data_IF_132669267620
#
_entry.id   IF_132669267620
#
_cell.length_a   1.000
_cell.length_b   1.000
_cell.length_c   1.000
_cell.angle_alpha   90.00
_cell.angle_beta   90.00
_cell.angle_gamma   90.00
#
_symmetry.space_group_name_H-M   'P 1'
#
loop_
_entity.id
_entity.type
_entity.pdbx_description
1 polymer ?
#
# COMPACT_ATOMS: atom_id res chain seq x y z
N UNK A 1 -11.39 4.99 -9.89
CA UNK A 1 -13.14 4.45 -9.78
C UNK A 1 -13.84 6.51 -8.62
N UNK A 2 -12.20 6.23 -7.89
CA UNK A 2 -12.97 7.64 -7.16
C UNK A 2 -13.01 9.19 -7.25
N UNK A 3 -12.30 9.25 -8.17
CA UNK A 3 -12.39 10.65 -8.84
C UNK A 3 -14.31 10.67 -9.29
N UNK A 4 -14.86 9.87 -9.30
CA UNK A 4 -16.06 10.09 -9.93
C UNK A 4 -17.41 10.39 -9.10
N UNK A 5 -16.83 9.75 -7.58
CA UNK A 5 -18.23 9.88 -6.16
C UNK A 5 -18.37 11.44 -6.04
N UNK A 6 -17.37 12.36 -6.25
CA UNK A 6 -17.68 13.83 -5.51
C UNK A 6 -18.61 14.84 -6.06
N UNK A 7 -19.23 14.23 -7.28
CA UNK A 7 -19.79 15.07 -8.27
C UNK A 7 -21.53 14.71 -8.78
N UNK A 8 -22.00 14.37 -7.98
CA UNK A 8 -23.40 14.31 -7.50
C UNK A 8 -24.38 14.50 -6.12
N UNK A 9 -24.56 15.53 -5.43
CA UNK A 9 -25.51 15.89 -5.13
C UNK A 9 -25.99 17.23 -5.32
N UNK A 10 -26.77 17.67 -6.05
CA UNK A 10 -27.67 19.05 -6.28
C UNK A 10 -28.64 19.05 -5.37
N UNK A 11 -28.91 20.12 -4.23
CA UNK A 11 -29.87 20.68 -3.92
C UNK A 11 -30.31 21.65 -3.24
N UNK A 12 -31.54 22.48 -3.63
CA UNK A 12 -31.57 24.03 -4.14
C UNK A 12 -31.89 24.54 -2.56
N UNK A 13 -30.85 25.68 -1.85
CA UNK A 13 -30.98 26.15 -0.98
C UNK A 13 -29.92 26.39 0.04
N UNK A 14 -29.84 27.46 0.46
CA UNK A 14 -28.15 28.69 0.74
C UNK A 14 -27.59 27.33 2.42
N UNK A 15 -27.64 26.38 2.59
CA UNK A 15 -26.76 25.02 3.37
C UNK A 15 -25.30 24.80 2.27
N UNK A 16 -25.08 24.91 1.28
CA UNK A 16 -24.78 24.92 0.15
C UNK A 16 -23.05 24.76 0.93
N UNK A 17 -22.76 26.16 1.17
CA UNK A 17 -21.67 26.75 1.53
C UNK A 17 -20.38 26.04 2.37
N UNK A 18 -21.17 25.38 3.54
CA UNK A 18 -21.05 24.55 5.05
C UNK A 18 -20.63 23.07 4.37
N UNK A 19 -21.77 22.49 3.50
CA UNK A 19 -21.37 21.52 3.40
C UNK A 19 -20.57 21.17 2.49
N UNK A 20 -20.13 22.10 1.38
CA UNK A 20 -18.72 22.35 0.59
C UNK A 20 -17.77 22.61 1.31
N UNK A 21 -17.53 23.62 2.12
CA UNK A 21 -16.42 23.70 2.93
C UNK A 21 -16.36 22.63 4.04
N UNK A 22 -17.08 21.52 4.39
CA UNK A 22 -16.69 19.96 5.24
C UNK A 22 -16.51 19.43 4.23
N UNK A 23 -16.64 18.70 2.69
CA UNK A 23 -15.86 18.39 2.12
C UNK A 23 -14.98 18.45 1.55
N UNK A 24 -14.85 19.86 0.91
CA UNK A 24 -13.44 20.24 0.87
C UNK A 24 -12.47 20.19 1.80
N UNK A 25 -12.83 20.02 3.63
CA UNK A 25 -11.95 20.23 4.85
C UNK A 25 -11.90 18.54 4.34
N UNK A 26 -12.79 17.49 4.71
CA UNK A 26 -12.92 16.24 4.22
C UNK A 26 -11.60 16.04 3.37
N UNK A 27 -11.93 16.44 2.07
CA UNK A 27 -10.66 15.98 0.89
C UNK A 27 -9.72 16.66 1.47
N UNK A 28 -9.44 17.52 2.34
CA UNK A 28 -7.99 17.88 2.52
C UNK A 28 -7.47 17.32 3.95
N UNK A 29 -7.99 16.68 4.07
CA UNK A 29 -7.52 15.82 5.58
C UNK A 29 -8.17 13.93 5.36
N UNK A 30 -8.31 13.89 3.88
CA UNK A 30 -8.46 11.83 3.81
C UNK A 30 -7.29 11.97 3.03
N UNK A 31 -6.64 11.30 3.65
CA UNK A 31 -5.06 10.56 3.18
C UNK A 31 -5.12 9.64 2.25
N UNK A 32 -3.72 8.84 1.64
CA UNK A 32 -4.10 7.92 0.77
C UNK A 32 -4.24 6.34 1.32
N UNK A 33 -5.28 6.06 0.54
CA UNK A 33 -5.97 4.54 0.82
C UNK A 33 -5.35 3.67 0.28
N UNK A 34 -4.76 2.70 1.47
CA UNK A 34 -3.85 1.65 0.70
C UNK A 34 -4.91 0.47 1.32
N UNK A 35 -4.89 -0.59 0.36
CA UNK A 35 -5.95 -2.06 0.94
C UNK A 35 -5.44 -2.92 0.78
N UNK A 36 -5.54 -4.10 1.66
CA UNK A 36 -5.42 -5.41 2.20
C UNK A 36 -6.77 -6.15 2.17
N UNK A 37 -6.92 -7.28 1.83
CA UNK A 37 -8.26 -7.97 2.09
C UNK A 37 -7.91 -8.29 3.66
N UNK A 38 -9.13 -8.50 4.49
CA UNK A 38 -9.11 -8.65 5.80
C UNK A 38 -8.71 -10.32 5.84
N UNK A 39 -7.71 -10.76 6.92
CA UNK A 39 -7.79 -12.17 7.79
C UNK A 39 -6.30 -12.54 7.73
N UNK A 40 -5.98 -13.78 8.07
CA UNK A 40 -4.35 -14.47 8.11
C UNK A 40 -4.69 -14.54 7.06
N UNK A 41 -2.84 -14.76 6.44
CA UNK A 41 -2.91 -15.45 4.91
C UNK A 41 -2.28 -16.69 5.80
N UNK A 42 -2.60 -18.43 4.99
CA UNK A 42 -1.87 -19.60 5.49
C UNK A 42 -1.19 -19.51 4.42
N UNK A 43 0.45 -19.99 4.89
CA UNK A 43 0.96 -20.83 3.31
C UNK A 43 1.88 -21.90 4.17
N UNK A 44 2.02 -23.05 3.36
CA UNK A 44 2.74 -24.11 3.70
C UNK A 44 4.40 -23.56 3.84
N UNK A 45 5.07 -23.67 4.84
CA UNK A 45 7.01 -23.74 4.74
C UNK A 45 7.29 -24.38 3.88
N UNK A 46 8.41 -23.43 3.12
CA UNK A 46 8.98 -23.54 1.87
C UNK A 46 8.04 -23.10 0.72
N UNK A 47 7.11 -22.84 0.42
CA UNK A 47 6.34 -22.24 -0.10
C UNK A 47 6.85 -20.56 -0.19
N UNK A 48 5.48 -20.34 -1.24
CA UNK A 48 5.73 -18.77 -1.29
C UNK A 48 4.08 -18.02 -0.78
N UNK A 49 4.21 -16.34 -0.55
CA UNK A 49 2.75 -16.14 -0.22
C UNK A 49 2.89 -14.99 -0.83
N UNK A 50 1.95 -14.12 -1.31
CA UNK A 50 1.82 -12.94 -1.81
C UNK A 50 1.21 -12.22 -0.94
N UNK A 51 1.72 -11.33 0.02
CA UNK A 51 1.00 -10.04 0.67
C UNK A 51 0.61 -8.85 -0.35
N UNK A 52 -0.90 -9.04 -0.34
CA UNK A 52 -1.80 -7.71 -0.94
C UNK A 52 -1.38 -6.52 -0.40
N UNK A 53 -1.39 -5.69 -1.24
CA UNK A 53 -0.88 -4.44 -0.91
C UNK A 53 -1.64 -3.47 -2.08
N UNK A 54 -2.64 -2.86 -2.01
CA UNK A 54 -3.09 -1.90 -3.48
C UNK A 54 -3.75 -0.81 -3.05
N UNK A 55 -4.00 0.07 -4.08
CA UNK A 55 -4.80 1.71 -3.78
C UNK A 55 -6.05 1.60 -5.63
N UNK A 56 -6.76 1.67 -5.19
CA UNK A 56 -7.92 1.97 -6.43
C UNK A 56 -7.70 3.56 -7.27
N UNK A 57 -6.65 3.77 -6.91
CA UNK A 57 -6.47 5.89 -7.71
C UNK A 57 -5.10 5.36 -8.33
N UNK A 58 -4.77 6.10 -9.74
CA UNK A 58 -3.76 6.03 -10.17
C UNK A 58 -2.57 7.29 -9.48
N UNK A 59 -1.91 6.28 -9.06
CA UNK A 59 -1.04 7.17 -8.58
C UNK A 59 0.40 7.52 -9.18
N UNK A 60 1.49 9.45 -9.40
CA UNK A 60 2.37 9.37 -10.02
C UNK A 60 3.59 8.52 -9.98
N UNK A 61 4.17 8.35 -10.72
CA UNK A 61 5.38 7.25 -10.36
C UNK A 61 6.98 8.24 -10.26
N UNK A 62 6.39 9.63 -10.36
CA UNK A 62 7.44 10.68 -9.48
C UNK A 62 6.80 10.87 -7.94
N UNK A 63 8.33 10.41 -7.48
CA UNK A 63 8.28 10.23 -5.84
C UNK A 63 7.18 9.38 -5.05
N UNK A 64 6.71 8.32 -6.21
CA UNK A 64 6.23 7.15 -5.55
C UNK A 64 7.82 6.43 -4.80
N UNK A 65 7.01 6.16 -3.40
CA UNK A 65 7.74 5.02 -2.59
C UNK A 65 7.12 3.74 -2.07
N UNK A 66 7.60 2.84 -2.04
CA UNK A 66 6.81 1.65 -1.50
C UNK A 66 7.92 0.61 -0.47
N UNK A 67 7.38 0.86 0.72
CA UNK A 67 8.04 0.45 1.80
C UNK A 67 7.08 -1.07 1.69
N UNK A 68 7.57 -2.20 1.79
CA UNK A 68 7.54 -3.05 3.35
C UNK A 68 8.42 -3.37 4.03
N UNK A 69 7.92 -3.91 5.47
CA UNK A 69 8.41 -3.87 6.44
C UNK A 69 7.65 -4.71 7.52
N UNK A 70 8.60 -5.88 8.42
CA UNK A 70 8.05 -6.46 9.68
C UNK A 70 7.69 -5.31 10.20
N UNK A 71 6.14 -5.67 11.17
CA UNK A 71 5.34 -4.54 11.78
C UNK A 71 6.35 -4.74 13.36
N UNK A 72 6.47 -5.57 13.95
CA UNK A 72 7.11 -5.77 15.21
C UNK A 72 8.34 -5.57 15.35
N UNK A 73 9.51 -5.51 14.29
CA UNK A 73 11.11 -5.00 14.16
C UNK A 73 11.02 -4.12 13.44
N UNK A 74 10.12 -3.38 12.67
CA UNK A 74 10.45 -2.47 11.72
C UNK A 74 11.58 -3.08 10.35
N UNK A 75 12.32 -4.34 10.22
CA UNK A 75 12.54 -4.85 9.72
C UNK A 75 12.29 -4.96 7.78
N UNK A 76 13.34 -4.02 7.46
CA UNK A 76 12.85 -3.55 5.85
C UNK A 76 12.79 -4.76 4.73
N UNK A 77 11.40 -5.67 4.53
CA UNK A 77 11.43 -6.54 3.73
C UNK A 77 11.76 -6.21 2.23
N UNK A 78 11.18 -5.38 1.89
CA UNK A 78 11.58 -4.79 0.45
C UNK A 78 11.02 -3.17 0.25
N UNK A 79 11.86 -2.77 -0.97
CA UNK A 79 11.92 -1.31 -1.20
C UNK A 79 11.94 -1.13 -2.82
N UNK A 80 10.57 0.27 -2.99
CA UNK A 80 10.46 0.38 -4.46
C UNK A 80 10.43 1.45 -4.14
N UNK A 81 11.40 2.50 -4.78
CA UNK A 81 11.95 3.96 -5.20
C UNK A 81 12.47 4.35 -6.21
N UNK A 82 12.19 5.59 -6.51
CA UNK A 82 12.79 6.43 -8.22
C UNK A 82 12.93 5.18 -9.35
N UNK A 83 11.45 4.84 -9.38
CA UNK A 83 10.97 3.98 -10.63
C UNK A 83 11.58 2.61 -10.33
N UNK A 84 11.95 2.42 -9.36
CA UNK A 84 12.84 0.85 -9.99
C UNK A 84 12.84 0.03 -8.41
N UNK A 85 12.69 -1.05 -8.54
CA UNK A 85 12.80 -2.39 -7.22
C UNK A 85 13.92 -2.17 -6.64
N UNK A 86 14.52 -2.27 -5.41
CA UNK A 86 15.72 -2.37 -5.02
C UNK A 86 15.49 -2.89 -3.61
N UNK A 87 16.21 -4.27 -4.43
CA UNK A 87 16.35 -5.66 -3.43
C UNK A 87 18.01 -5.58 -2.63
N UNK A 88 18.84 -4.70 -3.37
CA UNK A 88 20.20 -4.26 -2.28
C UNK A 88 19.71 -3.66 -1.23
N UNK A 89 18.30 -3.15 -0.75
CA UNK A 89 17.61 -2.51 0.30
C UNK A 89 17.17 -3.83 1.31
N UNK A 90 17.52 -4.90 0.85
CA UNK A 90 16.62 -5.76 1.27
C UNK A 90 17.28 -5.83 2.96
N UNK A 91 17.16 -6.83 3.69
CA UNK A 91 17.84 -7.23 5.43
C UNK A 91 17.84 -8.63 4.66
N UNK A 92 19.16 -9.02 5.40
CA UNK A 92 19.61 -10.25 4.96
C UNK A 92 19.08 -11.67 5.16
N UNK A 93 17.59 -11.38 5.83
CA UNK A 93 16.59 -12.32 6.23
C UNK A 93 16.05 -12.37 4.94
N UNK A 94 15.38 -11.46 3.97
CA UNK A 94 14.39 -11.83 2.65
C UNK A 94 15.39 -11.56 1.32
N UNK A 95 17.17 -11.41 1.29
CA UNK A 95 17.65 -11.29 0.33
C UNK A 95 17.04 -12.56 -0.59
N UNK A 96 17.32 -12.11 -2.10
CA UNK A 96 16.50 -13.21 -2.74
C UNK A 96 15.09 -13.94 -2.79
N UNK A 97 14.58 -13.28 -1.40
CA UNK A 97 13.48 -13.88 -1.30
C UNK A 97 11.85 -12.92 -1.79
N UNK A 98 12.21 -11.44 -1.56
CA UNK A 98 11.39 -10.70 -1.34
C UNK A 98 10.79 -9.89 -2.80
N UNK A 99 9.93 -10.20 -3.56
CA UNK A 99 9.75 -9.49 -4.62
C UNK A 99 8.73 -8.71 -4.95
N UNK A 100 8.42 -7.85 -5.84
CA UNK A 100 7.45 -6.53 -6.27
C UNK A 100 7.00 -6.93 -7.26
N UNK A 101 5.84 -7.26 -7.92
CA UNK A 101 4.95 -7.17 -9.13
C UNK A 101 5.17 -5.83 -10.08
N UNK A 102 6.51 -5.73 -10.20
CA UNK A 102 6.91 -4.29 -10.73
C UNK A 102 6.35 -3.67 -11.62
N UNK A 103 5.72 -4.93 -12.76
CA UNK A 103 4.81 -4.36 -13.62
C UNK A 103 3.23 -4.21 -13.80
N UNK A 104 3.19 -4.29 -12.42
CA UNK A 104 1.52 -3.83 -11.46
C UNK A 104 1.76 -2.78 -11.17
N UNK A 105 2.90 -2.49 -10.61
CA UNK A 105 3.18 -0.93 -9.86
C UNK A 105 2.31 -0.01 -10.30
N UNK A 106 2.80 0.65 -11.31
CA UNK A 106 1.79 1.33 -12.51
C UNK A 106 0.13 1.49 -12.47
N UNK A 107 -0.09 0.39 -11.76
CA UNK A 107 -1.82 0.02 -11.78
C UNK A 107 -2.01 0.18 -10.01
N UNK A 108 -1.25 0.53 -9.41
CA UNK A 108 -1.76 0.95 -7.97
C UNK A 108 -1.62 -0.72 -7.32
N UNK A 109 -0.65 -1.85 -7.71
CA UNK A 109 -0.62 -3.01 -7.32
C UNK A 109 1.01 -2.91 -6.66
N UNK A 110 1.23 -3.01 -5.30
CA UNK A 110 2.24 -2.96 -4.31
C UNK A 110 2.42 -4.19 -3.84
N UNK A 111 1.87 -5.42 -4.01
CA UNK A 111 1.70 -6.77 -3.36
C UNK A 111 3.40 -7.28 -3.22
N UNK A 112 3.50 -7.70 -2.35
CA UNK A 112 5.32 -8.30 -2.19
C UNK A 112 4.44 -9.90 -2.30
N UNK A 113 5.45 -10.79 -3.10
CA UNK A 113 5.77 -11.72 -3.07
C UNK A 113 7.31 -12.56 -2.22
N UNK A 114 6.92 -13.25 -1.59
CA UNK A 114 7.99 -13.54 -0.12
C UNK A 114 7.92 -15.13 -0.54
N UNK A 115 9.16 -16.19 -1.19
CA UNK A 115 9.64 -17.14 -1.28
C UNK A 115 10.56 -17.62 -0.57
N UNK A 116 9.77 -19.39 -0.48
CA UNK A 116 10.64 -20.01 0.46
C UNK A 116 10.48 -19.70 2.08
N UNK A 117 9.68 -20.12 2.67
CA UNK A 117 9.40 -19.20 3.69
C UNK A 117 9.03 -20.09 4.88
N UNK A 118 9.81 -19.71 5.88
CA UNK A 118 10.15 -20.36 6.99
C UNK A 118 8.98 -19.92 8.10
N UNK A 119 9.37 -20.98 9.35
CA UNK A 119 8.59 -20.76 10.80
C UNK A 119 8.85 -19.02 11.55
N UNK A 120 10.20 -18.47 11.25
CA UNK A 120 10.47 -16.98 11.56
C UNK A 120 9.77 -15.87 10.64
N UNK A 121 9.36 -16.42 9.43
CA UNK A 121 8.52 -15.56 8.64
C UNK A 121 6.81 -15.07 9.18
N UNK A 122 6.21 -15.67 10.06
CA UNK A 122 5.33 -15.84 10.76
C UNK A 122 5.35 -14.41 11.21
N UNK A 123 4.13 -13.65 11.15
CA UNK A 123 4.00 -12.39 12.10
C UNK A 123 3.27 -11.26 11.03
N UNK A 124 3.13 -10.05 11.36
CA UNK A 124 2.42 -8.91 11.02
C UNK A 124 3.70 -8.23 9.85
N UNK A 125 3.34 -7.75 8.73
CA UNK A 125 4.11 -7.24 8.14
C UNK A 125 3.31 -5.46 7.50
N UNK A 126 3.85 -4.70 7.13
CA UNK A 126 2.96 -3.09 6.85
C UNK A 126 3.61 -2.76 5.04
N UNK A 127 2.71 -2.37 4.78
CA UNK A 127 2.96 -2.05 3.62
C UNK A 127 2.50 -0.66 3.44
N UNK A 128 3.78 0.52 3.28
CA UNK A 128 3.76 1.90 3.30
C UNK A 128 3.79 2.47 2.11
N UNK A 129 2.65 3.19 1.37
CA UNK A 129 2.70 3.61 0.02
C UNK A 129 2.96 5.19 0.35
N UNK A 130 4.40 6.08 -0.09
CA UNK A 130 4.54 7.59 -0.08
C UNK A 130 3.97 8.05 -1.32
N UNK A 131 3.55 8.88 -1.83
CA UNK A 131 3.24 9.26 -3.12
C UNK A 131 3.75 10.94 -2.46
N UNK A 132 3.59 11.72 -3.75
CA UNK A 132 4.19 13.29 -3.62
C UNK A 132 3.53 14.16 -2.52
N UNK A 133 2.53 13.97 -2.54
CA UNK A 133 0.99 14.65 -1.97
C UNK A 133 1.01 13.89 -0.54
N UNK A 134 0.64 12.31 -0.58
CA UNK A 134 0.03 11.60 0.73
C UNK A 134 0.70 10.28 0.81
N UNK A 135 0.36 9.65 2.03
CA UNK A 135 1.17 8.52 2.53
C UNK A 135 -0.13 7.65 2.83
N UNK A 136 -0.49 6.80 3.13
CA UNK A 136 -0.72 5.69 3.15
C UNK A 136 -0.35 3.61 3.54
N UNK A 137 -1.04 3.07 4.50
CA UNK A 137 -0.45 1.87 5.03
C UNK A 137 -1.44 1.00 5.44
N UNK A 138 -1.24 0.11 5.19
CA UNK A 138 -1.95 -1.66 5.33
C UNK A 138 -1.23 -2.57 6.04
N UNK A 139 -1.96 -3.66 7.08
CA UNK A 139 -1.08 -4.77 7.64
C UNK A 139 -1.51 -5.91 6.81
N UNK A 140 -0.73 -6.64 7.27
CA UNK A 140 -1.30 -8.11 6.65
C UNK A 140 -0.19 -8.88 7.27
N UNK A 141 -1.03 -10.35 7.99
CA UNK A 141 -0.56 -11.38 8.93
C UNK A 141 -0.31 -12.30 8.17
N UNK A 142 1.10 -12.79 8.26
CA UNK A 142 1.15 -14.22 8.22
C UNK A 142 0.14 -14.96 8.99
#
# INVERSE_FOLDING_TARGET
LLTAACLAFTVPGNILLIQNLYLILFCLFSGLIVRSPAGPLVAPLGSSVILPCYVDELLLMEGLEVEWRRTDSQTLVHLYQDGESRPEAQQQEYHDRAHFFTDQIQHGNFSLRLDNLTAEDEGRYTCRVYSQQDSGETEVQI
#
